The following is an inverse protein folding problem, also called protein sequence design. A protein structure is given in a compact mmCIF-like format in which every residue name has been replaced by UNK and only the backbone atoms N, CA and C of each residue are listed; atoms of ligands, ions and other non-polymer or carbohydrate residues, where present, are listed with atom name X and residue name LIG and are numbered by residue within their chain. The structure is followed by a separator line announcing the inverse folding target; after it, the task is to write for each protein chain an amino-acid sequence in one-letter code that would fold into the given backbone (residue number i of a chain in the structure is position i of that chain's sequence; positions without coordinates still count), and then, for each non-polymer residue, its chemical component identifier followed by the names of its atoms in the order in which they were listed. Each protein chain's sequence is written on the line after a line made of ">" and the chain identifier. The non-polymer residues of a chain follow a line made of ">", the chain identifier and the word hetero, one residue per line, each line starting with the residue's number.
data_IF_138253231718
#
_entry.id   IF_138253231718
#
_cell.length_a   1.000
_cell.length_b   1.000
_cell.length_c   1.000
_cell.angle_alpha   90.00
_cell.angle_beta   90.00
_cell.angle_gamma   90.00
#
_symmetry.space_group_name_H-M   'P 1'
#
loop_
_entity.id
_entity.type
_entity.pdbx_description
1 polymer ?
#
# COMPACT_ATOMS: atom_id res chain seq x y z
N UNK A 1 0.69 12.85 18.81
CA UNK A 1 0.29 12.03 20.20
C UNK A 1 -0.71 10.77 19.26
N UNK A 2 -0.43 9.80 19.20
CA UNK A 2 -1.30 9.01 18.32
C UNK A 2 -0.86 7.08 19.07
N UNK A 3 -1.66 6.56 19.20
CA UNK A 3 -1.10 4.80 19.74
C UNK A 3 -1.90 4.33 19.27
N UNK A 4 -1.16 3.36 18.58
CA UNK A 4 -1.89 1.87 17.84
C UNK A 4 -2.73 0.84 19.26
N UNK A 5 -4.09 0.71 18.99
CA UNK A 5 -4.77 -0.16 19.78
C UNK A 5 -5.83 -1.14 19.41
N UNK A 6 -5.64 -2.22 20.20
CA UNK A 6 -6.84 -3.62 19.65
C UNK A 6 -7.58 -3.23 20.43
N UNK A 7 -8.96 -3.06 20.38
CA UNK A 7 -10.22 -3.68 21.49
C UNK A 7 -10.86 -5.50 20.67
N UNK A 8 -11.08 -6.23 22.18
CA UNK A 8 -11.65 -6.88 21.77
C UNK A 8 -13.74 -6.79 22.28
N UNK A 9 -14.20 -6.98 21.04
CA UNK A 9 -15.30 -6.49 20.71
C UNK A 9 -16.42 -7.22 21.79
N UNK A 10 -16.10 -8.31 22.52
CA UNK A 10 -17.25 -9.38 23.21
C UNK A 10 -16.75 -8.76 24.69
N UNK A 11 -15.97 -8.13 25.09
CA UNK A 11 -15.49 -7.73 26.43
C UNK A 11 -14.82 -6.19 26.17
N UNK A 12 -14.80 -5.52 25.37
CA UNK A 12 -14.75 -3.96 25.40
C UNK A 12 -13.08 -4.25 25.91
N UNK A 13 -11.99 -4.99 26.37
CA UNK A 13 -10.98 -5.16 27.04
C UNK A 13 -9.82 -4.42 25.75
N UNK A 14 -8.97 -3.72 25.93
CA UNK A 14 -7.87 -2.76 25.24
C UNK A 14 -6.51 -3.39 25.72
N UNK A 15 -5.80 -3.45 24.77
CA UNK A 15 -4.56 -4.02 24.62
C UNK A 15 -3.83 -2.56 23.37
N UNK A 16 -2.61 -2.47 24.15
CA UNK A 16 -1.56 -1.32 23.81
C UNK A 16 -0.74 -1.96 22.40
N UNK A 17 -0.73 -1.86 21.14
CA UNK A 17 0.06 -2.62 19.99
C UNK A 17 1.60 -1.77 19.86
N UNK A 18 1.11 -0.74 19.86
CA UNK A 18 2.37 0.43 19.55
C UNK A 18 2.10 1.60 20.03
N UNK A 19 2.91 1.92 21.38
CA UNK A 19 3.02 3.04 21.93
C UNK A 19 4.22 3.92 21.99
N UNK A 20 3.55 5.36 21.97
CA UNK A 20 4.58 6.68 21.82
C UNK A 20 3.88 7.66 21.84
N UNK A 21 3.95 7.86 22.87
CA UNK A 21 3.24 9.14 24.28
C UNK A 21 3.96 10.61 23.46
N UNK A 22 4.72 10.92 22.91
CA UNK A 22 5.34 12.13 22.34
C UNK A 22 5.23 12.01 20.88
N UNK A 23 4.80 11.35 19.74
CA UNK A 23 5.17 11.03 18.69
C UNK A 23 3.66 10.60 18.16
N UNK A 24 3.48 10.81 16.61
CA UNK A 24 2.49 10.14 15.79
C UNK A 24 3.17 9.02 15.43
N UNK A 25 1.95 8.00 15.52
CA UNK A 25 2.25 6.66 15.48
C UNK A 25 0.52 6.12 14.14
N UNK A 26 0.62 5.82 13.12
CA UNK A 26 -0.72 5.73 12.02
C UNK A 26 -0.32 4.84 11.00
N UNK A 27 -0.99 4.44 9.79
CA UNK A 27 -1.45 4.55 8.92
C UNK A 27 -0.68 2.86 8.99
N UNK A 28 -0.89 1.95 9.87
CA UNK A 28 -0.39 0.49 9.82
C UNK A 28 -1.56 -0.51 9.50
N UNK A 29 -0.85 -1.81 9.37
CA UNK A 29 -1.67 -2.59 8.47
C UNK A 29 -1.61 -4.04 9.47
N UNK A 30 -2.30 -5.49 9.38
CA UNK A 30 -1.70 -6.47 10.08
C UNK A 30 -1.11 -7.34 8.75
N UNK A 31 -0.33 -8.32 9.55
CA UNK A 31 0.20 -9.40 8.99
C UNK A 31 -0.81 -10.49 8.61
N UNK A 32 -1.18 -10.83 7.82
CA UNK A 32 -2.08 -12.17 7.36
C UNK A 32 -2.24 -12.88 8.45
N UNK A 33 -1.38 -13.48 9.35
CA UNK A 33 -1.36 -13.82 10.17
C UNK A 33 -1.17 -13.27 11.42
N UNK A 34 -1.81 -12.48 11.37
CA UNK A 34 -1.96 -11.38 12.85
C UNK A 34 -0.90 -11.58 14.14
N UNK A 35 0.54 -12.16 13.42
CA UNK A 35 1.79 -12.02 14.42
C UNK A 35 2.16 -10.20 14.35
N UNK A 36 2.59 -9.33 12.96
CA UNK A 36 3.01 -8.47 12.79
C UNK A 36 1.88 -7.38 12.64
N UNK A 37 2.42 -6.43 13.54
CA UNK A 37 2.12 -4.94 13.35
C UNK A 37 3.15 -3.84 12.38
N UNK A 38 2.50 -3.68 10.87
CA UNK A 38 3.64 -2.71 10.32
C UNK A 38 3.01 -1.15 10.77
N UNK A 39 3.73 -0.14 10.33
CA UNK A 39 3.46 1.89 10.89
C UNK A 39 4.16 2.19 10.63
N UNK A 40 3.78 3.45 10.36
CA UNK A 40 4.04 4.37 10.20
C UNK A 40 4.75 5.05 11.69
N UNK A 41 5.57 5.48 12.25
CA UNK A 41 6.09 6.31 13.17
C UNK A 41 7.13 7.67 12.31
N UNK A 42 6.56 8.82 13.77
CA UNK A 42 7.52 10.18 13.24
C UNK A 42 8.36 10.48 14.46
N UNK A 43 8.87 9.03 14.96
CA UNK A 43 9.66 9.42 16.00
C UNK A 43 11.01 9.69 15.40
N UNK A 44 11.89 9.46 14.60
CA UNK A 44 13.34 10.06 14.35
C UNK A 44 12.55 11.54 13.38
N UNK A 45 11.79 12.05 13.86
CA UNK A 45 11.49 13.54 13.30
C UNK A 45 11.08 13.59 11.73
N UNK A 46 11.29 12.40 11.05
CA UNK A 46 10.37 12.23 9.88
C UNK A 46 9.71 10.72 9.55
N UNK A 47 8.89 10.45 8.65
CA UNK A 47 7.97 9.30 8.77
C UNK A 47 8.54 7.75 8.46
N UNK A 48 8.99 6.89 9.27
CA UNK A 48 9.54 5.92 9.22
C UNK A 48 8.88 4.66 9.22
N UNK A 49 8.93 3.61 8.89
CA UNK A 49 8.30 2.27 9.08
C UNK A 49 8.48 1.35 10.15
N UNK A 50 7.97 1.33 11.13
CA UNK A 50 8.48 -0.24 12.31
C UNK A 50 7.53 -1.07 11.91
N UNK A 51 7.88 -2.34 12.25
CA UNK A 51 7.21 -3.30 12.76
C UNK A 51 7.33 -3.66 14.11
N UNK A 52 5.89 -3.93 14.67
CA UNK A 52 5.87 -4.77 16.04
C UNK A 52 5.61 -5.92 15.78
N UNK A 53 6.17 -7.19 16.44
CA UNK A 53 6.04 -8.44 16.20
C UNK A 53 5.31 -8.43 17.68
N UNK A 54 3.84 -8.69 17.84
CA UNK A 54 2.72 -8.96 18.89
C UNK A 54 2.89 -10.30 19.06
N UNK A 55 3.70 -11.66 18.64
CA UNK A 55 4.08 -12.70 19.88
C UNK A 55 4.99 -12.38 20.65
N UNK A 56 6.06 -11.86 20.55
CA UNK A 56 7.66 -11.20 21.45
C UNK A 56 7.61 -9.61 22.04
N UNK A 57 6.30 -8.93 21.34
CA UNK A 57 6.86 -7.48 21.59
C UNK A 57 7.60 -6.72 21.15
N UNK A 58 8.71 -7.03 20.45
CA UNK A 58 9.59 -6.72 19.53
C UNK A 58 9.58 -5.38 18.48
N UNK A 59 9.87 -4.69 18.64
CA UNK A 59 9.56 -3.74 17.72
C UNK A 59 10.96 -3.37 16.65
N UNK A 60 10.82 -3.33 15.52
CA UNK A 60 11.59 -2.84 14.42
C UNK A 60 11.75 -1.82 13.65
N UNK A 61 12.94 -1.50 13.56
CA UNK A 61 12.62 -0.18 12.02
C UNK A 61 12.94 -0.99 10.46
N UNK A 62 12.03 -0.94 9.66
CA UNK A 62 12.30 -1.90 8.45
C UNK A 62 12.50 -0.63 7.69
N UNK A 63 12.03 0.55 7.21
CA UNK A 63 12.34 1.54 6.47
C UNK A 63 12.74 3.06 7.34
N UNK A 64 13.50 3.44 6.55
CA UNK A 64 13.75 4.86 7.70
C UNK A 64 15.24 5.48 6.62
N UNK A 65 14.50 5.84 5.58
CA UNK A 65 15.91 6.77 4.39
C UNK A 65 15.13 7.77 4.80
N UNK A 66 15.91 8.67 4.41
CA UNK A 66 15.61 10.44 4.16
C UNK A 66 14.00 10.92 3.63
N UNK A 67 13.90 11.23 4.19
CA UNK A 67 12.31 11.76 3.91
C UNK A 67 11.06 11.26 4.64
N UNK A 68 9.77 11.60 3.92
CA UNK A 68 8.74 10.57 4.53
C UNK A 68 8.30 9.51 4.09
N UNK A 69 8.14 8.06 4.94
CA UNK A 69 8.14 6.69 4.44
C UNK A 69 6.59 6.32 5.40
N UNK A 70 5.51 5.90 4.92
CA UNK A 70 4.41 5.84 5.48
C UNK A 70 3.11 5.09 4.43
N UNK A 71 2.16 4.39 5.36
CA UNK A 71 0.74 4.39 4.91
C UNK A 71 1.52 2.64 4.06
N UNK A 72 1.76 1.39 5.05
CA UNK A 72 2.90 0.42 5.02
C UNK A 72 1.34 -0.32 4.44
N UNK A 73 1.39 -1.39 3.62
CA UNK A 73 0.06 -2.37 3.83
C UNK A 73 0.81 -3.75 3.08
N UNK A 74 0.62 -4.55 4.41
CA UNK A 74 1.59 -6.28 3.91
C UNK A 74 0.67 -6.58 2.68
N UNK A 75 1.49 -7.34 1.76
CA UNK A 75 0.63 -8.56 0.48
C UNK A 75 -0.23 -9.72 1.09
N UNK A 76 -1.02 -9.64 0.35
CA UNK A 76 -2.13 -11.14 1.32
C UNK A 76 -1.39 -12.42 1.52
N UNK A 77 -0.12 -12.95 0.95
CA UNK A 77 1.21 -13.90 1.13
C UNK A 77 1.83 -13.30 2.68
N UNK A 78 1.93 -11.99 3.56
CA UNK A 78 2.36 -11.77 4.42
C UNK A 78 3.99 -11.36 4.14
N UNK A 79 4.57 -11.94 2.57
CA UNK A 79 5.93 -11.77 2.26
C UNK A 79 6.40 -10.32 2.04
N UNK A 80 5.55 -9.16 1.67
CA UNK A 80 5.93 -8.07 1.35
C UNK A 80 4.80 -7.00 1.85
N UNK A 81 5.58 -5.57 1.66
CA UNK A 81 4.79 -4.27 2.11
C UNK A 81 4.76 -3.43 0.97
N UNK A 82 4.11 -2.88 0.63
CA UNK A 82 3.77 -1.30 -0.45
C UNK A 82 3.90 -0.73 0.54
N UNK A 83 4.33 0.72 0.60
CA UNK A 83 4.49 1.62 1.01
C UNK A 83 4.65 3.05 -0.15
N UNK A 84 4.30 3.99 0.53
CA UNK A 84 4.74 5.12 -0.07
C UNK A 84 5.92 5.95 0.50
N UNK A 85 7.20 6.58 -0.19
CA UNK A 85 7.95 7.20 -0.08
C UNK A 85 8.24 8.74 -0.94
N UNK A 86 8.87 9.48 -0.34
CA UNK A 86 9.45 11.01 -0.06
C UNK A 86 10.55 10.91 -0.17
N UNK A 87 11.82 9.88 -0.72
CA UNK A 87 13.14 10.03 -0.43
C UNK A 87 13.91 11.21 -1.50
N UNK A 88 12.26 11.95 -2.36
CA UNK A 88 13.15 12.85 -3.45
C UNK A 88 12.98 14.10 -2.67
N UNK A 89 12.45 14.08 -1.32
CA UNK A 89 11.90 15.55 -0.72
C UNK A 89 11.21 16.59 -2.03
N UNK A 90 10.39 16.14 -2.39
CA UNK A 90 9.36 16.89 -3.50
C UNK A 90 7.73 16.51 -3.33
N UNK A 91 7.31 15.96 -2.23
CA UNK A 91 5.96 15.92 -1.71
C UNK A 91 5.23 14.74 -3.27
N UNK A 92 5.97 13.72 -4.19
CA UNK A 92 5.16 13.31 -4.88
C UNK A 92 5.01 12.02 -4.88
N UNK A 93 5.71 11.28 -3.29
CA UNK A 93 5.03 10.36 -2.99
C UNK A 93 5.13 9.10 -3.57
N UNK A 94 6.28 8.42 -3.90
CA UNK A 94 6.51 7.26 -4.44
C UNK A 94 6.15 6.05 -3.78
N UNK A 95 5.77 4.66 -4.97
CA UNK A 95 5.09 3.39 -4.48
C UNK A 95 6.45 2.98 -4.19
N UNK A 96 6.60 2.25 -3.54
CA UNK A 96 7.56 1.26 -3.05
C UNK A 96 7.09 -0.03 -2.46
N UNK A 97 7.76 -1.50 -3.30
CA UNK A 97 7.35 -2.72 -2.51
C UNK A 97 8.78 -3.12 -2.04
N UNK A 98 8.86 -3.81 -0.89
CA UNK A 98 9.70 -4.58 -0.02
C UNK A 98 9.29 -5.80 0.54
N UNK A 99 10.53 -6.83 -0.18
CA UNK A 99 10.35 -8.23 0.24
C UNK A 99 11.04 -8.05 1.85
N UNK A 100 10.39 -8.58 2.65
CA UNK A 100 10.67 -8.89 3.92
C UNK A 100 11.41 -10.17 4.19
N UNK A 101 12.37 -9.77 5.21
CA UNK A 101 13.40 -10.88 5.67
C UNK A 101 13.08 -11.43 6.92
N UNK A 102 12.57 -12.53 6.89
CA UNK A 102 12.43 -13.64 7.74
C UNK A 102 13.20 -14.79 8.70
N UNK A 103 13.35 -14.53 9.54
CA UNK A 103 14.37 -15.58 10.43
C UNK A 103 13.54 -17.11 10.59
N UNK A 104 14.06 -18.02 11.46
CA UNK A 104 13.59 -19.58 11.11
C UNK A 104 12.37 -19.49 12.22
N UNK A 105 12.05 -18.42 13.03
CA UNK A 105 11.31 -18.43 13.73
C UNK A 105 9.57 -18.24 12.88
N UNK A 106 10.02 -17.40 11.67
CA UNK A 106 9.05 -16.65 11.14
C UNK A 106 8.71 -14.61 11.63
N UNK A 107 9.94 -14.32 12.18
CA UNK A 107 10.14 -13.12 12.94
C UNK A 107 10.30 -12.48 11.85
N UNK A 108 9.74 -11.00 11.47
CA UNK A 108 10.52 -10.19 10.49
C UNK A 108 11.55 -9.40 11.25
N UNK A 109 12.54 -9.84 10.40
CA UNK A 109 14.46 -8.80 10.96
C UNK A 109 14.73 -8.04 9.69
N UNK A 110 13.75 -7.55 8.92
CA UNK A 110 14.41 -6.31 8.08
C UNK A 110 14.03 -6.38 6.41
N UNK A 111 14.45 -5.80 5.31
CA UNK A 111 14.11 -6.23 4.33
C UNK A 111 15.04 -7.03 3.65
N UNK A 112 15.07 -7.80 2.63
CA UNK A 112 15.47 -8.77 1.93
C UNK A 112 16.07 -7.82 0.65
N UNK A 113 14.92 -7.60 0.03
CA UNK A 113 15.04 -6.57 -1.58
C UNK A 113 13.87 -5.32 -1.22
N UNK A 114 14.24 -4.63 -1.89
CA UNK A 114 12.85 -3.23 -2.12
C UNK A 114 12.89 -2.86 -3.52
N UNK A 115 12.33 -2.50 -4.10
CA UNK A 115 11.74 -2.12 -5.37
C UNK A 115 11.02 -0.85 -5.46
N UNK A 116 11.70 0.24 -6.29
CA UNK A 116 10.74 1.32 -6.68
C UNK A 116 9.40 0.98 -7.81
N UNK A 117 7.99 1.13 -7.18
CA UNK A 117 7.17 0.90 -8.52
C UNK A 117 6.58 1.84 -9.11
N UNK A 118 6.88 3.00 -8.52
CA UNK A 118 6.37 4.68 -9.04
C UNK A 118 7.61 5.39 -9.45
N UNK A 119 8.06 5.98 -10.41
CA UNK A 119 8.96 7.07 -10.67
C UNK A 119 8.68 8.06 -12.10
N UNK A 120 7.67 8.79 -11.09
CA UNK A 120 7.35 9.59 -12.19
C UNK A 120 6.94 11.18 -11.30
N UNK A 121 6.75 12.29 -12.05
CA UNK A 121 6.52 13.53 -11.71
C UNK A 121 4.81 13.98 -11.03
N UNK A 122 4.67 12.63 -10.47
CA UNK A 122 2.88 12.55 -10.15
C UNK A 122 2.90 11.96 -8.54
N UNK A 123 1.55 12.63 -7.70
CA UNK A 123 1.74 11.99 -6.35
C UNK A 123 0.85 10.70 -6.58
N UNK A 124 1.94 9.63 -6.09
CA UNK A 124 0.48 8.64 -6.17
C UNK A 124 0.49 7.86 -4.66
N UNK A 125 -0.79 7.46 -4.36
CA UNK A 125 -0.90 7.28 -3.33
C UNK A 125 -2.22 6.12 -2.64
N UNK A 126 -2.49 6.06 -1.60
CA UNK A 126 -4.10 4.84 -1.44
C UNK A 126 -3.25 3.71 -1.87
N UNK A 127 -1.66 2.93 -2.01
CA UNK A 127 -1.64 2.10 -2.68
C UNK A 127 -2.44 0.54 -1.62
N UNK A 128 -3.11 -0.55 -2.12
CA UNK A 128 -3.63 -1.42 -1.80
C UNK A 128 -3.93 -2.54 -2.60
N UNK A 129 -2.87 -3.50 -1.89
CA UNK A 129 -2.99 -5.19 -2.80
C UNK A 129 -4.52 -5.66 -3.59
N UNK A 130 -3.93 -6.58 -4.53
CA UNK A 130 -4.76 -7.52 -5.09
C UNK A 130 -4.57 -8.94 -4.18
N UNK A 131 -5.66 -9.70 -4.20
CA UNK A 131 -5.29 -10.70 -3.30
C UNK A 131 -4.57 -11.69 -4.14
N UNK A 132 -4.37 -12.00 -5.35
CA UNK A 132 -3.75 -12.41 -5.55
C UNK A 132 -2.29 -12.43 -5.90
N UNK A 133 -1.59 -11.35 -5.31
CA UNK A 133 -0.28 -11.15 -4.75
C UNK A 133 0.38 -10.22 -5.53
N UNK A 134 -0.07 -10.34 -6.69
CA UNK A 134 0.77 -9.38 -8.03
C UNK A 134 0.45 -8.30 -8.17
N UNK A 135 -0.67 -7.95 -8.17
CA UNK A 135 -1.48 -6.67 -8.07
C UNK A 135 -1.06 -5.77 -7.15
N UNK A 136 -1.12 -4.36 -7.77
CA UNK A 136 -1.85 -2.91 -6.80
C UNK A 136 -2.41 -2.21 -7.17
N UNK A 137 -3.62 -1.89 -6.87
CA UNK A 137 -3.71 -0.65 -7.20
C UNK A 137 -3.68 0.86 -6.44
N UNK A 138 -4.31 2.00 -6.85
CA UNK A 138 -3.36 2.95 -6.09
C UNK A 138 -4.32 4.37 -7.10
N UNK A 139 -4.37 5.51 -6.23
CA UNK A 139 -4.66 6.23 -7.00
C UNK A 139 -3.54 7.47 -6.84
N UNK A 140 -3.38 8.33 -8.19
CA UNK A 140 -2.83 8.98 -8.86
C UNK A 140 -2.90 10.48 -9.46
N UNK A 141 -2.38 11.36 -9.43
CA UNK A 141 -2.06 12.83 -9.83
C UNK A 141 -1.85 12.46 -11.42
N UNK A 142 -2.03 11.83 -11.97
CA UNK A 142 -1.29 11.71 -13.44
C UNK A 142 -1.89 12.03 -14.09
N UNK A 143 -3.29 12.12 -14.00
CA UNK A 143 -4.29 12.71 -15.33
C UNK A 143 -4.90 14.28 -14.76
N UNK A 144 -4.59 14.58 -13.57
CA UNK A 144 -4.31 16.24 -13.01
C UNK A 144 -3.99 16.34 -11.77
N UNK A 145 -3.40 17.63 -10.79
CA UNK A 145 -3.68 17.82 -9.66
C UNK A 145 -5.33 18.01 -9.35
N UNK A 146 -6.20 18.32 -9.85
CA UNK A 146 -7.49 18.38 -9.67
C UNK A 146 -8.24 16.67 -9.99
N UNK A 147 -7.60 16.00 -11.05
CA UNK A 147 -8.19 14.41 -10.75
C UNK A 147 -7.44 13.38 -10.83
N UNK A 148 -7.29 12.99 -9.49
CA UNK A 148 -7.07 11.72 -9.28
C UNK A 148 -7.24 10.54 -9.62
N UNK A 149 -7.12 9.45 -10.31
CA UNK A 149 -7.69 8.46 -10.38
C UNK A 149 -7.06 7.06 -10.49
N UNK A 150 -7.64 6.06 -10.58
CA UNK A 150 -7.29 4.61 -10.04
C UNK A 150 -6.48 4.26 -11.14
N UNK A 151 -5.22 3.53 -10.95
CA UNK A 151 -4.35 2.96 -11.59
C UNK A 151 -4.14 1.39 -10.97
N UNK A 152 -3.77 0.37 -11.84
CA UNK A 152 -3.66 -1.20 -11.12
C UNK A 152 -2.07 -0.69 -11.57
N UNK A 153 -1.35 -1.34 -11.18
CA UNK A 153 -0.18 -1.93 -11.56
C UNK A 153 0.34 -3.58 -11.22
N UNK A 154 1.60 -3.94 -11.82
CA UNK A 154 2.18 -5.60 -11.34
C UNK A 154 3.49 -4.52 -10.38
N UNK A 155 3.03 -5.59 -9.14
CA UNK A 155 4.17 -5.17 -8.23
C UNK A 155 5.51 -6.32 -8.07
N UNK A 156 5.75 -6.92 -9.03
CA UNK A 156 6.82 -7.40 -9.83
C UNK A 156 7.71 -6.49 -9.93
N UNK A 157 8.92 -6.05 -9.28
CA UNK A 157 10.03 -6.12 -10.14
C UNK A 157 10.37 -4.11 -10.52
N UNK A 158 9.88 -3.40 -10.24
CA UNK A 158 9.73 -1.90 -10.12
C UNK A 158 9.94 -1.55 -11.38
N UNK A 159 10.67 -2.60 -12.60
CA UNK A 159 10.57 -1.48 -13.91
C UNK A 159 9.34 -1.06 -14.64
N UNK A 160 9.44 0.04 -15.33
CA UNK A 160 7.91 0.18 -16.07
C UNK A 160 7.76 -0.29 -17.25
N UNK A 161 8.79 -0.87 -18.39
CA UNK A 161 9.21 -1.56 -19.34
C UNK A 161 8.01 -3.01 -19.35
N UNK A 162 7.11 -3.57 -18.73
CA UNK A 162 6.32 -4.35 -19.04
C UNK A 162 6.14 -5.57 -18.02
N UNK A 163 5.21 -6.46 -17.28
CA UNK A 163 3.80 -6.76 -17.95
C UNK A 163 2.76 -6.00 -17.57
N UNK A 164 1.63 -5.54 -18.47
CA UNK A 164 -0.04 -6.56 -18.19
C UNK A 164 -0.17 -6.66 -19.53
N UNK A 165 -1.58 -7.36 -20.37
CA UNK A 165 -1.46 -7.23 -21.53
C UNK A 165 -1.45 -6.39 -23.06
N UNK A 166 -1.19 -5.29 -22.47
CA UNK A 166 -0.65 -3.85 -23.67
C UNK A 166 0.60 -4.12 -23.54
N UNK A 167 1.92 -4.38 -22.70
CA UNK A 167 2.85 -4.50 -23.36
C UNK A 167 3.60 -2.87 -21.78
N UNK A 168 2.27 -2.44 -20.82
CA UNK A 168 2.89 -1.68 -20.17
C UNK A 168 2.34 -2.38 -18.61
N UNK A 169 3.22 -2.47 -17.67
CA UNK A 169 3.27 -2.86 -16.00
C UNK A 169 2.03 -1.83 -15.38
N UNK A 170 0.69 -1.07 -15.95
CA UNK A 170 0.39 -0.31 -15.13
C UNK A 170 -0.71 -0.19 -16.36
N UNK A 171 -2.22 0.57 -15.59
CA UNK A 171 -3.24 0.33 -16.32
C UNK A 171 -4.64 0.93 -15.29
N UNK A 172 -4.95 2.29 -16.06
CA UNK A 172 -5.72 2.87 -15.71
C UNK A 172 -7.58 2.40 -15.46
N UNK A 173 -7.68 2.76 -14.40
CA UNK A 173 -9.03 2.02 -13.81
C UNK A 173 -10.32 2.85 -14.10
N UNK A 174 -10.32 4.09 -13.09
CA UNK A 174 -11.14 5.12 -13.69
C UNK A 174 -10.95 6.18 -14.52
N UNK A 175 -12.34 6.94 -14.97
CA UNK A 175 -12.20 7.40 -15.98
C UNK A 175 -13.29 9.07 -15.65
N UNK A 176 -13.38 9.24 -14.40
CA UNK A 176 -14.50 10.06 -14.13
C UNK A 176 -13.87 11.46 -13.94
N UNK A 177 -14.58 12.51 -13.77
CA UNK A 177 -14.57 14.18 -13.88
C UNK A 177 -14.56 13.52 -12.04
N UNK A 178 -13.39 14.56 -11.72
CA UNK A 178 -12.89 14.79 -9.60
C UNK A 178 -12.26 13.71 -9.43
N UNK A 179 -12.21 13.62 -8.10
CA UNK A 179 -11.46 12.63 -7.60
C UNK A 179 -11.86 11.25 -7.20
N UNK A 180 -11.42 10.21 -7.54
CA UNK A 180 -11.26 8.63 -7.21
C UNK A 180 -9.88 8.36 -6.32
N UNK A 181 -10.41 8.10 -5.25
CA UNK A 181 -8.96 7.02 -4.20
C UNK A 181 -9.33 6.44 -3.46
N UNK A 182 -8.04 6.44 -2.80
CA UNK A 182 -8.26 5.11 -1.25
C UNK A 182 -9.38 4.13 -1.70
N UNK A 183 -8.83 2.93 -3.15
CA UNK A 183 -8.96 2.07 -3.62
C UNK A 183 -8.92 0.63 -2.58
N UNK A 184 -9.77 0.22 -2.03
CA UNK A 184 -9.64 -1.76 -1.83
C UNK A 184 -10.20 -2.47 -2.52
N UNK A 185 -9.57 -4.03 -2.23
CA UNK A 185 -10.39 -4.97 -3.19
C UNK A 185 -10.90 -5.45 -2.06
N UNK A 186 -11.73 -6.49 -2.30
CA UNK A 186 -12.49 -7.35 -1.38
C UNK A 186 -11.21 -8.36 -1.48
N UNK A 187 -12.01 -9.93 -0.55
CA UNK A 187 -11.22 -11.27 -0.20
C UNK A 187 -11.03 -11.65 -1.43
N UNK A 188 -12.14 -11.60 -2.40
CA UNK A 188 -12.33 -12.42 -3.65
C UNK A 188 -11.28 -11.73 -5.13
N UNK A 189 -11.06 -10.67 -4.71
CA UNK A 189 -10.42 -9.50 -5.84
C UNK A 189 -11.68 -8.93 -6.68
N UNK A 190 -12.49 -9.51 -6.85
CA UNK A 190 -13.91 -9.19 -7.99
C UNK A 190 -14.83 -8.11 -7.56
N UNK A 191 -14.46 -7.54 -6.36
CA UNK A 191 -15.37 -6.29 -6.08
C UNK A 191 -14.09 -5.42 -5.96
N UNK A 192 -14.19 -4.06 -6.47
CA UNK A 192 -13.48 -2.78 -6.14
C UNK A 192 -14.18 -1.94 -5.64
N UNK A 193 -13.75 -1.33 -3.79
CA UNK A 193 -14.32 -0.21 -3.79
C UNK A 193 -13.64 1.01 -3.16
N UNK A 194 -14.06 1.96 -3.55
CA UNK A 194 -13.18 2.95 -3.83
C UNK A 194 -13.95 5.11 -3.32
N UNK A 195 -13.46 5.79 -2.90
CA UNK A 195 -13.81 6.98 -2.52
C UNK A 195 -14.09 8.12 -3.58
N UNK A 196 -14.98 8.48 -4.41
CA UNK A 196 -15.11 9.24 -5.43
C UNK A 196 -15.92 10.13 -5.04
N UNK A 197 -15.94 11.65 -6.03
CA UNK A 197 -16.73 12.71 -6.22
C UNK A 197 -17.58 12.53 -7.27
N UNK A 198 -17.50 11.58 -8.11
CA UNK A 198 -18.66 11.17 -9.05
C UNK A 198 -19.84 11.22 -9.05
N UNK A 199 -20.54 12.26 -10.08
CA UNK A 199 -22.01 12.19 -9.77
C UNK A 199 -22.47 13.82 -8.75
N UNK A 200 -22.09 13.65 -8.07
CA UNK A 200 -22.71 14.27 -6.76
C UNK A 200 -21.80 15.69 -6.33
N UNK A 201 -20.32 15.78 -6.91
CA UNK A 201 -19.30 16.76 -6.48
C UNK A 201 -18.46 16.83 -5.22
N UNK A 202 -19.45 15.68 -4.09
CA UNK A 202 -18.61 15.63 -2.89
C UNK A 202 -18.47 13.82 -2.68
N UNK A 203 -17.41 13.60 -1.58
CA UNK A 203 -16.72 12.10 -1.34
C UNK A 203 -17.55 11.15 -1.11
N UNK A 204 -17.75 10.23 -2.17
CA UNK A 204 -18.87 9.24 -1.68
C UNK A 204 -17.74 7.52 -1.43
N UNK A 205 -18.49 6.89 -1.17
CA UNK A 205 -18.14 5.48 -1.33
C UNK A 205 -19.06 4.84 -2.43
N UNK A 206 -17.61 3.76 -3.08
CA UNK A 206 -18.44 3.39 -4.71
C UNK A 206 -18.03 2.11 -4.62
N UNK A 207 -18.74 1.38 -5.12
CA UNK A 207 -18.06 -0.36 -5.18
C UNK A 207 -18.61 -0.94 -6.69
N UNK A 208 -17.60 -1.37 -7.40
CA UNK A 208 -18.08 -2.07 -8.97
C UNK A 208 -17.34 -3.30 -8.90
N UNK A 209 -17.79 -4.03 -9.81
CA UNK A 209 -16.57 -5.56 -10.17
C UNK A 209 -15.94 -5.23 -10.59
N UNK A 210 -14.73 -5.55 -10.26
CA UNK A 210 -13.05 -5.59 -10.45
C UNK A 210 -13.20 -6.94 -12.09
N UNK A 211 -13.23 -6.36 -12.92
CA UNK A 211 -12.79 -6.86 -14.51
C UNK A 211 -12.00 -6.77 -15.16
N UNK A 212 -10.88 -7.68 -14.22
CA UNK A 212 -9.36 -7.38 -15.33
C UNK A 212 -8.56 -8.79 -15.15
N UNK A 213 -8.28 -8.90 -16.49
CA UNK A 213 -7.37 -10.17 -16.79
C UNK A 213 -5.82 -9.99 -16.70
N UNK A 214 -6.01 -10.60 -14.89
CA UNK A 214 -5.07 -10.80 -14.14
C UNK A 214 -4.06 -11.43 -14.71
N UNK A 215 -4.23 -12.93 -15.49
CA UNK A 215 -3.33 -13.87 -16.10
C UNK A 215 -2.63 -13.01 -17.73
N UNK A 216 -3.47 -12.60 -17.99
CA UNK A 216 -2.57 -11.70 -19.40
C UNK A 216 -1.52 -11.49 -19.79
N UNK A 217 -0.56 -12.75 -20.40
CA UNK A 217 0.48 -12.77 -20.78
C UNK A 217 1.38 -11.42 -21.60
N UNK A 218 2.30 -10.92 -21.81
CA UNK A 218 2.97 -10.31 -22.98
C UNK A 218 1.75 -10.86 -24.29
N UNK A 219 1.65 -9.57 -25.21
CA UNK A 219 0.77 -9.71 -26.47
C UNK A 219 2.08 -10.86 -26.93
N UNK A 220 1.65 -12.46 -27.75
CA UNK A 220 2.36 -12.84 -28.48
C UNK A 220 2.01 -12.43 -29.42
N UNK A 221 3.53 -11.89 -30.56
CA UNK A 221 3.69 -11.72 -31.64
C UNK A 221 3.26 -12.73 -32.19
N UNK A 222 2.43 -12.02 -33.33
CA UNK A 222 1.67 -12.56 -34.32
C UNK A 222 2.37 -11.93 -35.44
N UNK A 223 2.87 -12.52 -36.32
CA UNK A 223 3.58 -12.60 -37.59
C UNK A 223 2.25 -12.02 -38.77
#
# INVERSE_FOLDING_TARGET
>A
KMNIVSQNLNDGSTKKLATDDENYLAEGSWSPDARHLVYCSLASGSGDIYITDLQTGTDRLIVGDEGYDGGPFFSPDGKRIVYRSDRRGNDLLQLYVAELKFDATGAIIGIEKEYQLTDNEHVNWGPFWHPNNRFLIYATSEVSHRNYELFVCDADSGKTDGTTRYGIRRRRITHADGFDGLPVFDESGTLLMWTSKRETGTSQLWVAPFIFDLEAGPPTMGH
#
